data_IF_077916639994
#
_entry.id   IF_077916639994
#
_cell.length_a   1.000
_cell.length_b   1.000
_cell.length_c   1.000
_cell.angle_alpha   90.00
_cell.angle_beta   90.00
_cell.angle_gamma   90.00
#
_symmetry.space_group_name_H-M   'P 1'
#
loop_
_entity.id
_entity.type
_entity.pdbx_description
1 polymer ?
#
# COMPACT_ATOMS: atom_id res chain seq x y z
N UNK A 1 3.18 4.85 -30.63
CA UNK A 1 2.19 4.65 -30.26
C UNK A 1 2.21 4.03 -29.14
N UNK A 2 1.78 4.80 -27.69
CA UNK A 2 2.16 4.38 -26.09
C UNK A 2 1.02 3.49 -25.49
N UNK A 3 0.52 2.53 -25.32
CA UNK A 3 -0.51 2.01 -25.14
C UNK A 3 -0.47 2.98 -23.30
N UNK A 4 -1.65 3.23 -23.08
CA UNK A 4 -1.77 4.01 -21.61
C UNK A 4 -1.95 3.10 -20.65
N UNK A 5 -2.70 1.91 -21.61
CA UNK A 5 -3.33 0.54 -20.51
C UNK A 5 -2.98 -0.08 -19.70
N UNK A 6 -2.19 -0.11 -19.21
CA UNK A 6 -1.07 -1.00 -17.95
C UNK A 6 -1.57 -1.19 -16.79
N UNK A 7 -2.10 0.27 -16.50
CA UNK A 7 -2.03 0.60 -14.70
C UNK A 7 -3.49 1.26 -14.75
N UNK A 8 -4.22 1.37 -14.26
CA UNK A 8 -5.56 2.34 -13.32
C UNK A 8 -5.23 2.96 -12.46
N UNK A 9 -5.64 3.92 -12.14
CA UNK A 9 -5.37 4.93 -11.44
C UNK A 9 -6.72 6.15 -10.99
N UNK A 10 -6.77 6.21 -9.86
CA UNK A 10 -7.79 7.77 -9.42
C UNK A 10 -7.08 8.57 -9.44
N UNK A 11 -5.84 8.63 -9.50
CA UNK A 11 -5.42 9.86 -9.28
C UNK A 11 -5.77 10.80 -10.28
N UNK A 12 -6.10 12.07 -10.66
CA UNK A 12 -6.04 13.09 -11.79
C UNK A 12 -5.13 14.00 -12.37
N UNK A 13 -5.22 14.10 -13.18
CA UNK A 13 -4.05 14.89 -14.38
C UNK A 13 -3.48 15.64 -13.61
N UNK A 14 -4.33 16.48 -13.12
CA UNK A 14 -3.78 18.03 -12.48
C UNK A 14 -2.92 18.01 -11.21
N UNK A 15 -3.60 16.78 -10.49
CA UNK A 15 -2.65 16.18 -9.38
C UNK A 15 -1.13 15.67 -10.04
N UNK A 16 -1.47 14.69 -10.79
CA UNK A 16 0.18 14.24 -10.93
C UNK A 16 0.95 15.62 -12.07
N UNK A 17 0.62 16.48 -12.63
CA UNK A 17 1.29 17.59 -13.33
C UNK A 17 1.78 18.54 -12.00
N UNK A 18 0.90 18.62 -11.23
CA UNK A 18 1.56 19.47 -9.84
C UNK A 18 2.97 18.58 -9.36
N UNK A 19 2.68 17.59 -9.34
CA UNK A 19 3.37 16.12 -8.04
C UNK A 19 5.34 16.71 -9.12
N UNK A 20 4.92 16.95 -10.41
CA UNK A 20 6.09 16.41 -11.63
C UNK A 20 6.43 18.15 -11.70
N UNK A 21 5.95 19.09 -11.24
CA UNK A 21 5.93 20.39 -11.60
C UNK A 21 7.03 20.63 -10.16
N UNK A 22 6.67 20.64 -9.24
CA UNK A 22 7.28 20.18 -7.66
C UNK A 22 8.54 19.63 -7.77
N UNK A 23 8.63 18.61 -8.04
CA UNK A 23 9.65 17.67 -8.18
C UNK A 23 10.86 18.45 -9.39
N UNK A 24 10.72 18.62 -10.29
CA UNK A 24 11.76 19.99 -11.01
C UNK A 24 12.13 21.45 -10.71
N UNK A 25 11.25 21.89 -9.24
CA UNK A 25 11.12 23.22 -8.92
C UNK A 25 12.81 23.07 -7.60
N UNK A 26 11.57 22.05 -6.96
CA UNK A 26 12.55 21.93 -5.53
C UNK A 26 13.49 20.66 -5.49
N UNK A 27 13.68 20.03 -6.61
CA UNK A 27 14.71 18.45 -6.52
C UNK A 27 14.71 17.93 -5.23
N UNK A 28 12.72 17.81 -4.59
CA UNK A 28 13.07 17.21 -4.01
C UNK A 28 13.93 15.64 -3.48
N UNK A 29 14.20 15.50 -2.07
CA UNK A 29 14.76 14.41 -1.78
C UNK A 29 13.58 13.59 -1.12
N UNK A 30 13.56 12.47 -1.17
CA UNK A 30 12.34 11.78 -0.29
C UNK A 30 13.40 10.59 0.12
N UNK A 31 12.88 10.85 1.33
CA UNK A 31 13.19 9.47 2.40
C UNK A 31 11.78 8.41 2.34
N UNK A 32 12.77 7.04 2.18
CA UNK A 32 11.61 5.97 2.41
C UNK A 32 11.98 5.35 2.87
N UNK A 33 10.87 4.94 3.80
CA UNK A 33 10.88 3.47 5.07
C UNK A 33 9.49 3.07 4.90
N UNK A 34 10.25 1.48 4.39
CA UNK A 34 9.87 0.23 4.80
C UNK A 34 9.17 -0.57 5.90
N UNK A 35 7.89 -1.16 5.96
CA UNK A 35 7.23 -1.82 7.09
C UNK A 35 6.32 -2.49 6.40
N UNK A 36 6.63 -3.62 6.71
CA UNK A 36 5.38 -5.43 6.79
C UNK A 36 5.10 -5.54 7.72
N UNK A 37 4.18 -5.82 7.58
CA UNK A 37 2.92 -6.40 8.69
C UNK A 37 3.52 -8.42 8.54
N UNK A 38 3.50 -8.86 10.02
CA UNK A 38 3.48 -10.18 10.19
C UNK A 38 2.25 -10.45 10.39
N UNK A 39 2.28 -11.85 10.23
CA UNK A 39 0.91 -12.90 10.61
C UNK A 39 1.51 -14.51 10.53
N UNK A 40 0.22 -14.94 11.36
CA UNK A 40 0.59 -16.62 11.36
C UNK A 40 -0.08 -17.08 10.11
N UNK A 41 0.68 -18.39 9.24
CA UNK A 41 0.12 -18.91 8.59
C UNK A 41 -1.23 -20.42 9.13
N UNK A 42 -2.31 -19.88 8.64
CA UNK A 42 -2.75 -21.28 8.53
C UNK A 42 -3.98 -21.93 7.44
N UNK A 43 -4.64 -22.45 7.67
CA UNK A 43 -5.71 -23.01 6.56
C UNK A 43 -7.32 -22.73 7.34
N UNK A 44 -8.38 -21.69 6.64
CA UNK A 44 -9.57 -21.29 7.07
C UNK A 44 -10.42 -21.44 5.78
N UNK A 45 -11.41 -21.63 5.92
CA UNK A 45 -12.72 -21.27 5.19
C UNK A 45 -12.64 -19.65 4.44
N UNK A 46 -12.43 -18.62 2.89
CA UNK A 46 -12.75 -17.12 2.58
C UNK A 46 -14.25 -17.18 2.03
N UNK A 47 -14.39 -15.85 2.72
CA UNK A 47 -16.13 -15.58 2.08
C UNK A 47 -15.93 -15.70 0.77
N UNK A 48 -15.06 -15.75 -0.26
CA UNK A 48 -15.59 -16.18 -1.72
C UNK A 48 -15.16 -17.52 -2.37
N UNK A 49 -14.83 -18.62 -1.05
CA UNK A 49 -14.53 -19.81 -1.37
C UNK A 49 -15.22 -20.70 -0.29
N UNK A 50 -16.18 -20.85 -0.05
CA UNK A 50 -17.05 -21.56 1.04
C UNK A 50 -16.85 -22.74 0.86
N UNK A 51 -16.50 -23.73 2.04
CA UNK A 51 -16.31 -25.23 1.60
C UNK A 51 -14.95 -25.80 1.32
N UNK A 52 -14.27 -24.70 1.33
CA UNK A 52 -12.98 -24.60 0.58
C UNK A 52 -11.76 -24.54 1.78
N UNK A 53 -10.86 -25.43 2.15
CA UNK A 53 -9.96 -24.87 3.25
C UNK A 53 -8.59 -24.29 2.59
N UNK A 54 -7.96 -23.21 2.25
CA UNK A 54 -7.10 -22.44 1.87
C UNK A 54 -5.88 -21.96 3.03
N UNK A 55 -5.00 -21.79 2.30
CA UNK A 55 -4.02 -20.81 2.93
C UNK A 55 -3.78 -19.32 3.10
N UNK A 56 -4.01 -19.60 4.30
CA UNK A 56 -3.98 -17.68 4.77
C UNK A 56 -3.49 -17.38 5.36
N UNK A 57 -2.96 -15.86 6.07
CA UNK A 57 -2.65 -15.36 6.60
C UNK A 57 -3.02 -14.71 7.90
N UNK A 58 -3.32 -15.34 8.77
CA UNK A 58 -3.91 -14.99 10.62
C UNK A 58 -2.84 -13.45 10.25
N UNK A 59 -3.46 -12.08 10.30
CA UNK A 59 -2.03 -10.81 10.58
C UNK A 59 -2.13 -10.85 12.52
N UNK A 60 -0.88 -10.53 12.57
CA UNK A 60 -0.62 -10.64 14.09
C UNK A 60 -1.33 -8.75 14.62
N UNK A 61 -2.36 -8.86 15.49
CA UNK A 61 -2.64 -7.69 15.91
C UNK A 61 -1.53 -6.56 16.14
N UNK A 62 -0.52 -7.08 16.94
CA UNK A 62 0.32 -5.88 17.58
C UNK A 62 1.29 -5.40 16.38
N UNK A 63 1.71 -6.22 15.34
CA UNK A 63 2.08 -5.45 14.03
C UNK A 63 1.05 -4.50 13.52
N UNK A 64 -0.36 -4.85 13.31
CA UNK A 64 -1.13 -4.35 12.36
C UNK A 64 -1.26 -2.58 13.72
N UNK A 65 -0.84 -2.76 14.10
CA UNK A 65 -1.13 -1.36 15.34
C UNK A 65 0.03 -0.82 15.17
N UNK A 66 1.41 -1.14 15.16
CA UNK A 66 2.62 -0.42 14.99
C UNK A 66 2.56 -0.27 13.68
N UNK A 67 2.14 -1.06 12.35
CA UNK A 67 1.86 0.04 11.28
C UNK A 67 1.69 1.21 11.15
N UNK A 68 0.36 0.98 11.76
CA UNK A 68 -0.55 2.29 11.87
C UNK A 68 -0.11 3.45 12.57
N UNK A 69 0.59 2.91 13.62
CA UNK A 69 1.35 4.41 14.54
C UNK A 69 2.70 4.54 13.15
N UNK A 70 3.04 3.93 12.70
CA UNK A 70 4.39 4.36 11.99
C UNK A 70 3.48 5.33 10.77
N UNK A 71 2.13 5.01 10.24
CA UNK A 71 1.90 5.67 9.46
C UNK A 71 1.39 7.10 10.11
N UNK A 72 0.76 7.19 11.19
CA UNK A 72 0.58 8.39 11.90
C UNK A 72 1.65 9.56 12.09
N UNK A 73 2.73 9.05 12.49
CA UNK A 73 3.79 9.62 12.93
C UNK A 73 4.58 10.25 11.52
N UNK A 74 4.48 9.61 10.32
CA UNK A 74 5.27 10.12 9.10
C UNK A 74 3.95 11.17 8.59
N UNK A 75 2.23 11.49 8.86
CA UNK A 75 1.33 12.16 8.51
C UNK A 75 1.30 13.41 9.59
N UNK A 76 2.19 13.96 10.82
CA UNK A 76 1.70 14.72 11.43
C UNK A 76 1.29 16.03 10.96
#
# INVERSE_FOLDING_TARGET
MLCPEVFETNMPDDQIASLVRMQLADMAQWEVTSYTSTGTGMYAETFSMPGQQLSVIEPDPASVEEAKRLIQELYK
#
